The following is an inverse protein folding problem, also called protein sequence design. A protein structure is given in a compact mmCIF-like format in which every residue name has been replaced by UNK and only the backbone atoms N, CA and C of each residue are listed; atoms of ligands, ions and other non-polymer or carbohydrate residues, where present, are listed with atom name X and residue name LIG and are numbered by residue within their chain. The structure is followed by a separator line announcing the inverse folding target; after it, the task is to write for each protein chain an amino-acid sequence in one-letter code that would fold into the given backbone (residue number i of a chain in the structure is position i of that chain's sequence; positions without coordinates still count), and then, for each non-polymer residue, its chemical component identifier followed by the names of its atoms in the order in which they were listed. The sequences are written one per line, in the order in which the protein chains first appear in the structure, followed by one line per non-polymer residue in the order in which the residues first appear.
data_IF_251980459789
#
_entry.id   IF_251980459789
#
_cell.length_a   1.000
_cell.length_b   1.000
_cell.length_c   1.000
_cell.angle_alpha   90.00
_cell.angle_beta   90.00
_cell.angle_gamma   90.00
#
_symmetry.space_group_name_H-M   'P 1'
#
loop_
_entity.id
_entity.type
_entity.pdbx_description
1 polymer ?
#
# COMPACT_ATOMS: atom_id res chain seq x y z
N UNK A 1 23.38 69.10 78.86
CA UNK A 1 22.53 68.44 79.44
C UNK A 1 21.59 67.70 78.58
N UNK A 2 21.38 66.17 78.57
CA UNK A 2 20.41 65.36 77.97
C UNK A 2 20.03 65.18 76.59
N UNK A 3 20.25 64.70 75.78
CA UNK A 3 19.54 63.02 75.23
C UNK A 3 17.95 63.07 75.13
N UNK A 4 17.81 63.02 74.30
CA UNK A 4 17.23 61.58 73.80
C UNK A 4 16.87 61.66 72.18
N UNK A 5 17.31 60.22 71.92
CA UNK A 5 17.19 59.29 70.73
C UNK A 5 15.97 59.12 70.16
N UNK A 6 14.94 59.32 68.84
CA UNK A 6 14.26 58.54 68.38
C UNK A 6 14.49 57.68 67.30
N UNK A 7 14.59 56.62 66.80
CA UNK A 7 14.79 55.72 65.81
C UNK A 7 13.62 55.72 65.15
N UNK A 8 13.56 55.76 64.01
CA UNK A 8 12.60 55.46 62.86
C UNK A 8 12.98 55.02 61.81
N UNK A 9 12.03 53.59 62.06
CA UNK A 9 12.09 52.44 60.98
C UNK A 9 11.65 52.06 59.82
N UNK A 10 12.24 52.50 58.65
CA UNK A 10 11.23 52.46 57.27
C UNK A 10 10.74 51.42 57.31
N UNK A 11 9.48 50.92 57.22
CA UNK A 11 9.04 49.05 56.35
C UNK A 11 9.14 49.85 54.90
N UNK A 12 10.01 48.84 54.38
CA UNK A 12 10.06 48.45 53.04
C UNK A 12 8.73 47.84 52.55
N UNK A 13 8.11 48.17 51.77
CA UNK A 13 7.00 47.00 51.20
C UNK A 13 7.32 46.90 49.92
N UNK A 14 7.85 45.27 50.06
CA UNK A 14 7.96 44.52 48.83
C UNK A 14 6.53 44.23 48.02
N UNK A 15 6.17 45.23 47.38
CA UNK A 15 5.18 44.52 46.40
C UNK A 15 5.50 43.23 45.38
N UNK A 16 5.05 42.55 45.78
CA UNK A 16 5.41 41.09 45.01
C UNK A 16 4.48 41.08 43.80
N UNK A 17 5.07 41.54 42.31
CA UNK A 17 4.48 41.17 41.12
C UNK A 17 3.96 39.28 41.01
N UNK A 18 2.93 38.98 41.38
CA UNK A 18 2.75 37.61 41.22
C UNK A 18 2.51 37.95 39.38
N UNK A 19 2.85 37.81 38.20
CA UNK A 19 3.10 37.58 37.41
C UNK A 19 2.32 36.14 37.16
N UNK A 20 0.65 36.09 37.10
CA UNK A 20 -0.08 35.50 36.83
C UNK A 20 0.17 34.27 35.51
N UNK A 21 0.97 33.43 35.25
CA UNK A 21 0.83 32.39 34.49
C UNK A 21 -0.64 31.87 33.84
N UNK A 22 -1.26 32.25 33.31
CA UNK A 22 -2.65 32.55 32.71
C UNK A 22 -1.90 30.41 31.75
N UNK A 23 -2.45 30.06 32.15
CA UNK A 23 -2.66 28.66 31.29
C UNK A 23 -2.47 28.70 29.99
N UNK A 24 -1.92 29.22 29.35
CA UNK A 24 -1.92 29.08 27.26
C UNK A 24 -2.69 28.13 27.41
N UNK A 25 -4.19 27.77 27.11
CA UNK A 25 -4.90 26.81 26.54
C UNK A 25 -4.49 26.51 25.10
N UNK A 26 -3.48 25.35 25.63
CA UNK A 26 -3.22 24.51 23.92
C UNK A 26 -4.63 24.07 23.48
N UNK A 27 -5.39 24.74 22.03
CA UNK A 27 -6.04 24.24 21.29
C UNK A 27 -6.11 22.51 21.12
N UNK A 28 -6.28 21.92 21.93
CA UNK A 28 -5.66 20.52 21.72
C UNK A 28 -7.67 20.32 20.92
N UNK A 29 -7.54 19.49 19.53
CA UNK A 29 -8.34 19.34 19.10
C UNK A 29 -8.71 18.19 19.57
N UNK A 30 -9.79 17.47 19.47
CA UNK A 30 -9.85 16.26 20.40
C UNK A 30 -10.47 15.21 19.81
N UNK A 31 -10.81 16.16 17.97
CA UNK A 31 -11.13 14.73 17.09
C UNK A 31 -10.25 15.49 15.92
N UNK A 32 -9.92 13.99 14.95
CA UNK A 32 -9.61 14.39 13.12
C UNK A 32 -10.27 13.62 13.14
N UNK A 33 -10.99 14.45 11.93
CA UNK A 33 -11.88 13.49 10.79
C UNK A 33 -11.17 13.40 9.69
N UNK A 34 -11.19 11.78 9.08
CA UNK A 34 -10.74 11.50 7.98
C UNK A 34 -11.99 10.72 7.35
N UNK A 35 -11.59 10.79 5.87
CA UNK A 35 -12.28 10.25 5.11
C UNK A 35 -11.63 8.96 4.58
N UNK A 36 -12.21 7.69 4.80
CA UNK A 36 -11.44 6.53 3.87
C UNK A 36 -12.37 5.73 2.93
N UNK A 37 -11.52 5.79 2.00
CA UNK A 37 -12.33 5.35 0.88
C UNK A 37 -11.96 4.07 0.23
N UNK A 38 -12.37 3.37 -0.16
CA UNK A 38 -12.07 2.23 0.11
C UNK A 38 -13.63 1.47 -0.74
N UNK A 39 -13.41 0.27 -1.97
CA UNK A 39 -14.76 -0.70 -2.55
C UNK A 39 -15.49 -1.40 -1.39
N UNK A 40 -16.72 -0.46 -1.07
CA UNK A 40 -17.53 -1.27 -0.18
C UNK A 40 -18.84 -1.86 -1.05
N UNK A 41 -18.76 -1.80 -2.53
CA UNK A 41 -19.45 -2.19 -3.26
C UNK A 41 -19.24 -2.99 -4.23
N UNK A 42 -20.17 -3.97 -5.21
CA UNK A 42 -19.46 -4.67 -6.54
C UNK A 42 -17.91 -5.50 -6.11
N UNK A 43 -17.28 -5.76 -7.64
CA UNK A 43 -16.23 -7.09 -7.50
C UNK A 43 -15.42 -6.76 -6.89
N UNK A 44 -15.10 -5.79 -6.25
CA UNK A 44 -13.94 -5.73 -5.60
C UNK A 44 -14.04 -5.69 -4.32
N UNK A 45 -15.36 -5.58 -3.40
CA UNK A 45 -15.59 -5.48 -2.30
C UNK A 45 -15.34 -6.18 -1.11
N UNK A 46 -15.59 -7.53 -1.87
CA UNK A 46 -15.46 -8.70 -1.08
C UNK A 46 -13.73 -9.22 -0.56
N UNK A 47 -12.81 -8.86 -2.01
CA UNK A 47 -11.67 -9.26 -2.00
C UNK A 47 -10.26 -8.55 -1.63
N UNK A 48 -11.07 -7.30 -1.80
CA UNK A 48 -9.88 -5.96 -1.32
C UNK A 48 -10.85 -5.14 -0.63
N UNK A 49 -12.43 -4.55 -1.01
CA UNK A 49 -12.56 -3.35 -0.50
C UNK A 49 -13.12 -3.72 1.32
N UNK A 50 -13.43 -4.61 1.72
CA UNK A 50 -13.74 -4.97 2.92
C UNK A 50 -12.71 -5.14 3.42
N UNK A 51 -11.67 -6.01 3.13
CA UNK A 51 -10.52 -6.02 4.27
C UNK A 51 -9.64 -5.31 4.21
N UNK A 52 -9.82 -3.88 3.70
CA UNK A 52 -8.87 -2.70 3.17
C UNK A 52 -9.71 -2.23 4.75
N UNK A 53 -10.62 -1.83 4.84
CA UNK A 53 -11.35 -0.91 5.60
C UNK A 53 -10.96 -1.44 7.03
N UNK A 54 -11.44 -3.39 7.23
CA UNK A 54 -10.76 -3.72 8.38
C UNK A 54 -10.02 -3.43 8.68
N UNK A 55 -7.91 -3.57 8.14
CA UNK A 55 -7.46 -3.41 8.70
C UNK A 55 -7.32 -1.91 8.69
N UNK A 56 -7.76 -1.07 8.17
CA UNK A 56 -7.89 0.51 9.05
C UNK A 56 -8.37 0.39 10.28
N UNK A 57 -9.12 0.25 10.57
CA UNK A 57 -10.36 -0.01 11.52
C UNK A 57 -9.26 -0.48 12.81
N UNK A 58 -9.09 -1.90 12.85
CA UNK A 58 -7.97 -2.34 13.51
C UNK A 58 -6.71 -1.43 14.14
N UNK A 59 -6.42 -0.77 13.36
CA UNK A 59 -5.36 0.42 13.54
C UNK A 59 -5.71 1.66 14.02
N UNK A 60 -6.77 2.12 13.62
CA UNK A 60 -7.48 3.66 14.15
C UNK A 60 -7.82 2.95 15.41
N UNK A 61 -8.35 2.17 16.25
CA UNK A 61 -9.28 1.70 16.90
C UNK A 61 -7.90 1.45 18.12
N UNK A 62 -6.94 0.51 17.55
CA UNK A 62 -5.54 0.65 18.65
C UNK A 62 -5.07 1.90 18.98
N UNK A 63 -4.89 2.93 17.78
CA UNK A 63 -4.15 4.00 18.06
C UNK A 63 -5.23 5.13 18.93
N UNK A 64 -6.42 4.97 18.68
CA UNK A 64 -7.13 5.92 19.26
C UNK A 64 -7.38 5.21 21.04
N UNK A 65 -7.20 4.30 21.47
CA UNK A 65 -6.75 3.22 22.78
C UNK A 65 -5.75 3.27 23.15
N UNK A 66 -4.37 3.77 22.33
CA UNK A 66 -2.95 3.58 22.65
C UNK A 66 -2.89 1.72 23.14
N UNK A 67 -3.64 1.14 22.77
CA UNK A 67 -3.27 -0.27 22.50
C UNK A 67 -2.55 -0.90 21.16
N UNK A 68 -2.13 -0.13 20.39
CA UNK A 68 -1.07 -0.26 19.02
C UNK A 68 0.17 -0.93 20.01
N UNK A 69 1.19 -1.63 19.13
CA UNK A 69 2.71 -2.13 19.69
C UNK A 69 3.58 -1.13 19.47
N UNK A 70 4.59 -1.09 20.23
CA UNK A 70 5.60 0.12 19.97
C UNK A 70 6.20 -0.23 18.54
N UNK A 71 6.51 0.97 17.85
CA UNK A 71 6.28 2.55 18.18
C UNK A 71 5.49 3.02 18.44
N UNK A 72 4.27 2.48 17.82
CA UNK A 72 2.59 3.64 17.53
C UNK A 72 1.88 3.39 18.99
N UNK A 73 2.52 2.93 19.86
CA UNK A 73 1.34 2.96 21.28
C UNK A 73 1.28 4.43 22.43
N UNK A 74 1.21 5.35 21.30
CA UNK A 74 1.52 6.59 22.08
C UNK A 74 -0.31 7.26 21.01
N UNK A 75 -0.75 7.16 22.60
CA UNK A 75 -2.41 7.11 22.21
C UNK A 75 -2.82 8.24 21.34
N UNK A 76 -3.77 8.35 20.06
CA UNK A 76 -4.66 9.05 19.69
C UNK A 76 -3.51 9.75 18.66
N UNK A 77 -4.12 10.50 17.78
CA UNK A 77 -3.45 11.27 16.47
C UNK A 77 -2.66 12.52 17.18
N UNK A 78 -1.60 12.67 17.41
CA UNK A 78 -1.43 13.71 18.09
C UNK A 78 -2.43 14.19 19.63
N UNK A 79 -2.65 12.96 20.18
CA UNK A 79 -3.64 12.85 21.20
C UNK A 79 -5.62 12.70 20.98
N UNK A 80 -5.21 13.64 19.54
CA UNK A 80 -6.80 13.61 19.37
C UNK A 80 -7.41 12.42 19.06
N UNK A 81 -8.98 11.53 18.99
CA UNK A 81 -9.27 10.48 18.30
C UNK A 81 -9.65 10.30 16.89
N UNK A 82 -8.79 9.97 15.99
CA UNK A 82 -9.28 9.89 14.93
C UNK A 82 -11.00 9.61 14.75
N UNK A 83 -11.82 10.04 14.02
CA UNK A 83 -12.99 9.64 13.47
C UNK A 83 -13.20 9.66 11.91
N UNK A 84 -13.05 7.88 11.79
CA UNK A 84 -12.70 7.70 10.16
C UNK A 84 -14.58 8.04 9.59
N UNK A 85 -14.77 8.54 8.60
CA UNK A 85 -16.08 8.07 7.65
C UNK A 85 -15.39 7.53 6.52
N UNK A 86 -16.30 6.50 6.25
CA UNK A 86 -15.92 5.54 5.18
C UNK A 86 -16.95 5.82 4.22
N UNK A 87 -16.19 5.52 2.78
CA UNK A 87 -17.20 5.88 1.53
C UNK A 87 -17.28 4.89 0.88
N UNK A 88 -17.50 4.79 -0.23
CA UNK A 88 -17.34 3.66 -1.17
C UNK A 88 -16.88 4.46 -2.84
N UNK A 89 -15.88 3.40 -2.99
CA UNK A 89 -14.83 3.78 -4.49
C UNK A 89 -15.46 3.49 -5.06
N UNK A 90 -16.53 2.95 -5.82
CA UNK A 90 -17.43 2.54 -6.71
C UNK A 90 -18.18 3.38 -7.61
N UNK A 91 -17.93 3.16 -9.11
CA UNK A 91 -18.36 4.35 -9.92
C UNK A 91 -17.55 5.11 -10.61
N UNK A 92 -16.07 5.02 -10.54
CA UNK A 92 -15.00 5.33 -11.08
C UNK A 92 -14.69 6.70 -10.94
N UNK A 93 -13.83 7.39 -11.73
CA UNK A 93 -12.70 8.55 -11.37
C UNK A 93 -13.73 9.79 -11.18
N UNK A 94 -15.02 9.95 -12.26
CA UNK A 94 -15.97 11.09 -12.01
C UNK A 94 -16.48 11.60 -10.47
N UNK A 95 -17.50 10.15 -10.14
CA UNK A 95 -17.55 10.10 -9.22
C UNK A 95 -17.43 10.39 -8.02
N UNK A 96 -16.03 10.15 -8.06
CA UNK A 96 -14.93 10.03 -6.80
C UNK A 96 -14.30 11.21 -6.70
N UNK A 97 -14.35 12.24 -8.16
CA UNK A 97 -13.78 13.45 -7.65
C UNK A 97 -14.93 14.40 -7.05
N UNK A 98 -16.18 13.82 -7.35
CA UNK A 98 -17.15 14.82 -6.41
C UNK A 98 -17.20 14.24 -5.36
N UNK A 99 -17.76 13.07 -5.01
CA UNK A 99 -17.54 12.74 -3.15
C UNK A 99 -16.27 12.75 -2.59
N UNK A 100 -14.89 13.41 -3.33
CA UNK A 100 -13.86 13.65 -2.88
C UNK A 100 -13.97 15.17 -2.53
N UNK A 101 -14.37 16.17 -3.27
CA UNK A 101 -15.19 18.21 -3.00
C UNK A 101 -16.20 17.98 -2.28
N UNK A 102 -16.97 16.72 -1.95
CA UNK A 102 -18.11 16.98 -0.56
C UNK A 102 -17.23 16.93 0.52
N UNK A 103 -15.86 15.35 0.43
CA UNK A 103 -15.71 15.90 1.94
C UNK A 103 -14.90 16.74 2.24
N UNK A 104 -13.84 17.10 1.62
CA UNK A 104 -13.52 18.81 2.06
C UNK A 104 -14.29 19.75 2.08
N UNK A 105 -15.66 19.89 1.50
CA UNK A 105 -16.27 20.95 1.46
C UNK A 105 -17.88 20.93 1.89
N UNK A 106 -18.19 19.83 2.29
CA UNK A 106 -19.25 19.69 3.38
C UNK A 106 -19.16 19.00 4.85
N UNK A 107 -18.32 18.00 4.66
CA UNK A 107 -17.92 17.31 5.70
C UNK A 107 -16.77 17.99 6.40
N UNK A 108 -16.01 18.87 5.98
CA UNK A 108 -14.69 19.32 6.76
C UNK A 108 -13.91 18.13 7.28
N UNK A 109 -13.30 17.30 6.53
CA UNK A 109 -12.40 16.43 6.97
C UNK A 109 -11.37 16.75 6.78
N UNK A 110 -9.83 16.34 8.06
CA UNK A 110 -8.92 16.96 8.26
C UNK A 110 -7.35 16.02 6.95
N UNK A 111 -8.21 15.02 6.80
CA UNK A 111 -7.52 14.56 5.63
C UNK A 111 -7.95 13.07 4.52
N UNK A 112 -7.63 12.76 3.92
CA UNK A 112 -7.80 11.31 3.28
C UNK A 112 -6.95 10.31 2.98
N UNK A 113 -7.88 9.19 3.18
CA UNK A 113 -6.86 8.36 2.91
C UNK A 113 -7.66 7.04 2.25
N UNK A 114 -6.99 6.25 1.80
CA UNK A 114 -7.70 5.19 0.44
C UNK A 114 -6.88 5.16 -0.98
N UNK A 115 -8.05 4.88 -1.11
CA UNK A 115 -8.40 4.86 -2.98
C UNK A 115 -7.38 3.34 -3.54
N UNK A 116 -7.67 2.15 -4.29
CA UNK A 116 -7.39 1.21 -4.35
C UNK A 116 -7.37 1.02 -6.14
N UNK A 117 -8.18 1.89 -6.72
CA UNK A 117 -8.08 1.88 -8.45
C UNK A 117 -7.23 2.80 -8.94
N UNK A 118 -5.86 2.38 -9.59
CA UNK A 118 -5.29 3.48 -10.39
C UNK A 118 -5.97 4.39 -11.13
N UNK A 119 -7.18 4.40 -11.52
CA UNK A 119 -7.87 4.79 -12.31
C UNK A 119 -8.31 6.35 -11.50
N UNK A 120 -8.87 5.80 -10.17
CA UNK A 120 -9.21 6.76 -9.58
C UNK A 120 -7.77 7.85 -8.72
N UNK A 121 -7.11 6.96 -8.14
CA UNK A 121 -5.90 8.23 -7.52
C UNK A 121 -5.30 8.78 -8.80
N UNK A 122 -5.74 8.38 -10.30
CA UNK A 122 -5.20 9.54 -10.80
C UNK A 122 -6.05 10.89 -11.03
N UNK A 123 -7.55 10.73 -11.05
CA UNK A 123 -8.70 11.27 -10.92
C UNK A 123 -8.32 12.34 -9.64
N UNK A 124 -8.13 11.67 -8.43
CA UNK A 124 -8.36 12.13 -7.57
C UNK A 124 -6.66 13.13 -7.30
N UNK A 125 -6.04 12.36 -7.40
CA UNK A 125 -4.27 13.40 -7.00
C UNK A 125 -4.27 14.93 -7.77
N UNK A 126 -4.71 15.33 -8.88
CA UNK A 126 -4.82 16.61 -9.66
C UNK A 126 -5.63 17.43 -8.36
N UNK A 127 -7.19 17.03 -7.75
CA UNK A 127 -7.56 17.79 -7.16
C UNK A 127 -7.40 17.48 -5.98
N UNK A 128 -6.98 16.91 -5.18
CA UNK A 128 -6.07 16.58 -3.76
C UNK A 128 -5.26 17.58 -3.53
N UNK A 129 -4.60 18.20 -4.94
CA UNK A 129 -3.55 19.34 -4.56
C UNK A 129 -3.77 20.28 -5.07
N UNK A 130 -5.22 20.64 -6.02
CA UNK A 130 -6.26 22.18 -6.17
C UNK A 130 -6.68 22.54 -5.31
N UNK A 131 -7.22 21.25 -4.28
CA UNK A 131 -8.06 21.52 -3.33
C UNK A 131 -7.30 21.63 -1.73
N UNK A 132 -5.82 21.54 -2.08
CA UNK A 132 -5.21 21.22 -0.64
C UNK A 132 -5.15 20.30 0.29
N UNK A 133 -5.71 19.56 0.21
CA UNK A 133 -6.21 18.48 0.98
C UNK A 133 -4.84 17.06 1.39
N UNK A 134 -4.52 16.98 2.25
CA UNK A 134 -3.92 16.15 2.77
C UNK A 134 -4.23 14.42 1.92
N UNK A 135 -3.89 13.84 1.53
CA UNK A 135 -4.19 12.66 0.79
C UNK A 135 -3.36 11.25 0.78
N UNK A 136 -3.54 10.37 1.35
CA UNK A 136 -2.56 8.92 1.53
C UNK A 136 -3.15 8.12 0.86
N UNK A 137 -2.72 7.94 -0.64
CA UNK A 137 -2.91 6.38 -0.96
C UNK A 137 -2.18 5.30 -0.62
N UNK A 138 -3.62 4.27 -0.53
CA UNK A 138 -3.13 3.38 0.18
C UNK A 138 -2.90 2.03 -0.92
N UNK A 139 -3.61 1.69 -2.19
CA UNK A 139 -3.48 0.61 -3.02
C UNK A 139 -2.81 0.84 -4.05
N UNK A 140 -3.27 2.06 -5.00
CA UNK A 140 -3.07 2.07 -6.08
C UNK A 140 -1.82 2.15 -6.66
N UNK A 141 -1.30 1.47 -7.87
CA UNK A 141 -0.18 0.87 -8.17
C UNK A 141 0.67 1.60 -9.78
N UNK A 142 0.13 2.22 -10.46
CA UNK A 142 0.31 3.11 -11.49
C UNK A 142 1.78 4.24 -11.23
N UNK A 143 3.15 3.80 -11.71
CA UNK A 143 4.69 5.09 -10.85
C UNK A 143 3.66 6.24 -11.86
N UNK A 144 2.78 6.64 -12.91
CA UNK A 144 2.50 7.78 -13.90
C UNK A 144 1.93 9.06 -12.55
N UNK A 145 1.29 8.10 -11.61
CA UNK A 145 0.93 9.21 -9.84
C UNK A 145 2.34 10.41 -9.88
N UNK A 146 3.49 9.77 -9.79
CA UNK A 146 4.48 10.67 -9.51
C UNK A 146 5.49 11.09 -10.41
N UNK A 147 5.44 10.05 -11.73
CA UNK A 147 6.65 10.01 -12.54
C UNK A 147 5.46 10.96 -13.79
N UNK A 148 4.67 11.23 -14.08
CA UNK A 148 4.43 12.35 -14.72
C UNK A 148 4.12 13.54 -14.11
N UNK A 149 3.82 13.61 -12.96
CA UNK A 149 4.24 15.13 -12.29
C UNK A 149 4.37 15.01 -10.42
N UNK A 150 5.07 15.71 -9.92
CA UNK A 150 5.04 15.27 -8.83
C UNK A 150 4.31 16.28 -8.00
N UNK A 151 3.69 15.46 -6.82
CA UNK A 151 2.04 16.65 -5.88
C UNK A 151 2.54 16.54 -4.49
N UNK A 152 1.99 17.68 -3.94
CA UNK A 152 2.38 18.64 -3.15
C UNK A 152 1.75 17.96 -1.64
N UNK A 153 0.69 17.42 -1.94
CA UNK A 153 -0.31 17.17 -1.03
C UNK A 153 -1.03 15.48 -0.84
N UNK A 154 -0.40 14.91 -2.07
CA UNK A 154 -0.86 13.37 -2.08
C UNK A 154 0.66 12.79 -1.28
N UNK A 155 0.21 11.50 -0.73
CA UNK A 155 1.26 10.71 -0.50
C UNK A 155 1.08 9.15 -0.79
N UNK A 156 1.87 8.31 -1.26
CA UNK A 156 1.30 7.05 -1.21
C UNK A 156 2.07 5.99 -0.81
N UNK A 157 1.83 5.21 0.50
CA UNK A 157 2.45 4.67 1.14
C UNK A 157 2.87 2.89 0.66
N UNK A 158 1.95 2.54 -0.74
CA UNK A 158 2.61 1.11 -1.01
C UNK A 158 3.09 1.64 -2.27
N UNK A 159 3.92 0.54 -2.52
CA UNK A 159 5.01 0.46 -4.13
C UNK A 159 4.14 0.28 -4.90
N UNK A 160 4.76 0.83 -6.44
CA UNK A 160 3.85 0.55 -7.43
C UNK A 160 4.38 -0.62 -8.68
N UNK A 161 3.60 -0.18 -9.34
CA UNK A 161 4.11 -1.43 -10.96
C UNK A 161 5.29 -2.17 -11.01
N UNK A 162 6.39 -1.37 -11.10
CA UNK A 162 7.74 -1.57 -11.17
C UNK A 162 7.72 -2.26 -10.21
N UNK A 163 7.72 -2.41 -9.19
CA UNK A 163 8.75 -2.85 -8.38
C UNK A 163 7.91 -4.09 -7.89
N UNK A 164 6.57 -4.41 -8.13
CA UNK A 164 6.00 -5.63 -8.45
C UNK A 164 6.43 -6.69 -9.85
N UNK A 165 6.31 -5.77 -10.92
CA UNK A 165 6.56 -6.47 -12.01
C UNK A 165 8.43 -7.11 -12.17
N UNK A 166 9.07 -6.13 -12.01
CA UNK A 166 10.83 -6.48 -11.82
C UNK A 166 10.83 -7.93 -11.04
N UNK A 167 10.26 -7.77 -9.95
CA UNK A 167 10.05 -8.93 -8.78
C UNK A 167 9.69 -9.98 -9.69
N UNK A 168 8.36 -9.82 -10.27
CA UNK A 168 7.72 -11.20 -11.28
C UNK A 168 9.17 -11.54 -11.77
N UNK A 169 9.55 -10.98 -12.63
CA UNK A 169 10.30 -11.13 -13.81
C UNK A 169 11.62 -11.85 -13.29
N UNK A 170 12.42 -11.25 -12.19
CA UNK A 170 13.71 -11.70 -11.11
C UNK A 170 13.31 -13.02 -10.34
N UNK A 171 12.09 -13.28 -9.88
CA UNK A 171 11.80 -14.21 -9.24
C UNK A 171 11.75 -15.43 -10.53
N UNK A 172 10.85 -15.40 -11.83
CA UNK A 172 10.90 -16.31 -12.80
C UNK A 172 12.54 -16.77 -13.30
N UNK A 173 13.55 -16.11 -13.50
CA UNK A 173 15.02 -16.00 -13.29
C UNK A 173 15.68 -16.73 -12.57
N UNK A 174 15.80 -16.33 -11.44
CA UNK A 174 16.33 -16.92 -10.12
C UNK A 174 15.74 -18.38 -9.82
N UNK A 175 14.40 -18.40 -9.59
CA UNK A 175 13.61 -19.71 -9.17
C UNK A 175 13.63 -20.33 -9.86
N UNK A 176 12.55 -20.17 -10.65
CA UNK A 176 11.55 -20.97 -11.42
C UNK A 176 12.87 -21.28 -12.37
N UNK A 177 13.34 -20.72 -13.33
CA UNK A 177 14.46 -21.79 -14.42
C UNK A 177 15.28 -21.96 -14.24
N UNK A 178 16.22 -21.21 -12.85
CA UNK A 178 17.52 -21.32 -12.50
C UNK A 178 18.79 -21.69 -13.36
N UNK A 179 18.70 -21.22 -14.66
CA UNK A 179 19.24 -21.05 -15.59
C UNK A 179 19.09 -22.49 -16.75
N UNK A 180 18.11 -23.22 -16.24
CA UNK A 180 17.44 -24.81 -16.54
C UNK A 180 16.57 -24.63 -18.09
N UNK A 181 17.06 -23.64 -18.89
CA UNK A 181 15.41 -23.51 -19.72
C UNK A 181 15.95 -23.81 -21.47
N UNK A 182 15.02 -24.31 -21.95
CA UNK A 182 14.64 -24.70 -22.97
C UNK A 182 14.41 -23.54 -23.81
N UNK A 183 14.85 -23.13 -25.44
CA UNK A 183 14.09 -21.97 -26.02
C UNK A 183 12.73 -22.03 -26.32
N UNK A 184 12.22 -23.36 -26.08
CA UNK A 184 10.56 -23.43 -26.45
C UNK A 184 10.37 -22.93 -24.66
N UNK A 185 10.87 -23.05 -23.55
CA UNK A 185 9.99 -22.78 -22.20
C UNK A 185 10.28 -20.85 -21.61
N UNK A 186 10.61 -20.59 -22.60
CA UNK A 186 11.33 -19.28 -22.43
C UNK A 186 9.97 -17.84 -22.95
N UNK A 187 8.93 -18.35 -23.58
CA UNK A 187 7.81 -17.44 -24.29
C UNK A 187 7.50 -17.31 -23.08
N UNK A 188 6.86 -16.17 -22.81
CA UNK A 188 5.83 -15.31 -22.18
C UNK A 188 4.78 -14.45 -22.89
N UNK A 189 3.80 -14.42 -21.94
CA UNK A 189 2.24 -13.48 -22.56
C UNK A 189 2.03 -12.96 -21.29
N UNK A 190 1.13 -12.32 -21.41
CA UNK A 190 0.02 -11.69 -20.47
C UNK A 190 -1.47 -11.55 -20.72
N UNK A 191 -2.47 -11.52 -19.26
CA UNK A 191 -3.87 -11.53 -18.97
C UNK A 191 -3.37 -10.14 -18.05
N UNK A 192 -4.25 -9.06 -18.64
CA UNK A 192 -4.14 -8.32 -17.18
C UNK A 192 -5.38 -6.96 -17.87
N UNK A 193 -5.73 -6.27 -17.01
CA UNK A 193 -7.16 -5.41 -16.72
C UNK A 193 -6.47 -3.88 -18.07
N UNK A 194 -7.16 -3.96 -18.65
CA UNK A 194 -7.06 -2.95 -19.58
C UNK A 194 -7.39 -0.89 -19.30
N UNK A 195 -6.47 -0.90 -18.38
CA UNK A 195 -6.05 0.22 -17.59
C UNK A 195 -4.92 0.64 -16.93
N UNK A 196 -4.65 1.98 -16.11
CA UNK A 196 -3.12 2.22 -15.76
C UNK A 196 -2.50 0.86 -15.66
N UNK A 197 -3.06 0.37 -14.61
CA UNK A 197 -2.67 -0.52 -13.21
C UNK A 197 -2.01 -1.66 -14.14
N UNK A 198 -2.93 -2.26 -15.39
CA UNK A 198 -2.75 -3.37 -16.00
C UNK A 198 -1.96 -3.34 -16.77
N UNK A 199 -2.07 -1.96 -17.92
CA UNK A 199 -1.23 -1.75 -18.46
C UNK A 199 0.31 -1.52 -18.28
N UNK A 200 0.99 -0.92 -17.26
CA UNK A 200 1.96 -0.92 -16.23
C UNK A 200 2.52 -1.72 -16.09
N UNK A 201 1.64 -2.65 -15.34
CA UNK A 201 2.17 -4.03 -14.72
C UNK A 201 2.99 -4.63 -15.86
N UNK A 202 1.97 -4.89 -17.05
CA UNK A 202 2.84 -5.83 -18.28
C UNK A 202 3.86 -4.97 -18.65
N UNK A 203 4.15 -3.91 -19.13
CA UNK A 203 4.96 -2.91 -19.68
C UNK A 203 6.04 -3.34 -18.68
N UNK A 204 6.23 -3.07 -17.35
CA UNK A 204 7.37 -3.35 -16.36
C UNK A 204 8.11 -4.83 -16.72
N UNK A 205 6.43 -5.87 -16.59
CA UNK A 205 7.05 -6.91 -16.59
C UNK A 205 8.05 -7.24 -18.00
N UNK A 206 7.43 -7.53 -19.04
CA UNK A 206 8.02 -7.16 -20.79
C UNK A 206 9.81 -6.49 -19.97
N UNK A 207 9.40 -5.37 -19.49
CA UNK A 207 10.91 -4.70 -19.40
C UNK A 207 11.89 -5.94 -18.56
N UNK A 208 11.71 -5.96 -17.41
CA UNK A 208 11.99 -6.94 -16.34
C UNK A 208 12.53 -8.30 -16.86
N UNK A 209 11.72 -8.88 -18.17
CA UNK A 209 12.23 -10.07 -18.75
C UNK A 209 13.14 -9.85 -19.17
N UNK A 210 13.43 -8.53 -20.22
CA UNK A 210 14.85 -8.28 -21.16
C UNK A 210 15.53 -8.14 -20.35
N UNK A 211 15.11 -7.50 -19.20
CA UNK A 211 16.90 -7.44 -18.19
C UNK A 211 17.60 -8.76 -17.81
N UNK A 212 16.17 -9.81 -17.32
CA UNK A 212 16.65 -10.76 -16.12
C UNK A 212 16.73 -12.02 -17.00
N UNK A 213 16.30 -12.25 -17.99
CA UNK A 213 15.75 -13.54 -19.06
C UNK A 213 15.66 -12.65 -20.50
N UNK A 214 16.98 -12.50 -21.04
CA UNK A 214 17.12 -11.54 -22.57
C UNK A 214 17.01 -12.77 -23.28
N UNK A 215 17.28 -13.86 -23.10
CA UNK A 215 16.27 -14.83 -24.42
C UNK A 215 15.04 -14.97 -24.21
N UNK A 216 14.33 -14.59 -23.56
CA UNK A 216 12.98 -15.20 -23.80
C UNK A 216 12.44 -14.18 -24.47
N UNK A 217 11.91 -15.00 -24.99
CA UNK A 217 10.38 -13.78 -25.92
C UNK A 217 9.15 -13.64 -25.99
N UNK A 218 8.82 -12.80 -25.91
CA UNK A 218 7.84 -12.53 -25.29
C UNK A 218 6.45 -12.64 -26.43
N UNK A 219 5.24 -12.59 -26.55
CA UNK A 219 4.49 -12.89 -27.64
C UNK A 219 3.65 -11.74 -27.67
N UNK A 220 3.67 -11.97 -29.04
CA UNK A 220 2.93 -10.24 -29.78
C UNK A 220 1.46 -10.21 -29.67
N UNK A 221 0.44 -11.18 -28.63
CA UNK A 221 -0.41 -11.08 -28.38
C UNK A 221 -1.19 -11.05 -27.10
N UNK A 222 -0.93 -10.51 -26.34
CA UNK A 222 -1.48 -10.45 -24.99
C UNK A 222 -2.81 -10.14 -25.13
N UNK A 223 -3.26 -10.42 -23.59
CA UNK A 223 -4.69 -10.34 -23.21
C UNK A 223 -4.74 -8.88 -22.88
N UNK A 224 -5.97 -8.30 -22.84
CA UNK A 224 -6.15 -7.07 -22.21
C UNK A 224 -8.01 -6.83 -21.92
N UNK A 225 -8.44 -7.84 -21.21
CA UNK A 225 -9.90 -7.49 -21.37
C UNK A 225 -10.11 -6.44 -20.30
N UNK A 226 -11.57 -5.89 -20.32
CA UNK A 226 -12.20 -4.58 -19.63
C UNK A 226 -11.98 -5.00 -18.43
N UNK A 227 -11.45 -3.63 -17.69
CA UNK A 227 -11.87 -4.17 -15.52
C UNK A 227 -13.22 -4.39 -15.38
N UNK A 228 -13.23 -5.31 -14.69
CA UNK A 228 -14.77 -6.19 -14.08
C UNK A 228 -15.28 -6.70 -15.17
N UNK A 229 -15.06 -7.16 -16.19
CA UNK A 229 -15.50 -8.16 -17.15
C UNK A 229 -16.40 -9.37 -16.76
N UNK A 230 -15.36 -10.28 -15.37
CA UNK A 230 -15.93 -11.35 -15.00
C UNK A 230 -16.19 -12.16 -15.71
N UNK A 231 -16.03 -12.58 -17.00
CA UNK A 231 -15.85 -13.58 -17.92
C UNK A 231 -14.44 -13.31 -19.14
N UNK A 232 -13.74 -14.65 -18.88
CA UNK A 232 -12.93 -14.74 -19.54
C UNK A 232 -12.27 -15.95 -20.76
N UNK A 233 -13.72 -16.62 -20.77
CA UNK A 233 -13.33 -17.35 -21.91
C UNK A 233 -12.75 -17.68 -22.89
N UNK A 234 -12.83 -16.56 -23.86
CA UNK A 234 -12.37 -16.18 -25.22
C UNK A 234 -10.46 -15.99 -24.74
N UNK A 235 -10.02 -15.14 -23.89
CA UNK A 235 -8.88 -14.87 -23.63
C UNK A 235 -8.26 -16.15 -22.99
N UNK A 236 -8.95 -16.83 -22.18
CA UNK A 236 -8.58 -18.86 -21.38
C UNK A 236 -8.23 -18.95 -22.82
N UNK A 237 -8.83 -19.34 -24.03
CA UNK A 237 -8.64 -19.95 -25.29
C UNK A 237 -7.76 -19.45 -25.86
N UNK A 238 -7.62 -18.37 -26.17
CA UNK A 238 -6.80 -17.55 -27.06
C UNK A 238 -5.16 -18.13 -26.65
N UNK A 239 -5.26 -17.74 -25.05
CA UNK A 239 -3.78 -17.86 -23.83
C UNK A 239 -3.36 -19.69 -24.07
N UNK A 240 -4.10 -20.43 -24.36
CA UNK A 240 -4.09 -22.18 -24.29
C UNK A 240 -3.56 -22.09 -25.59
N UNK A 241 -3.80 -21.56 -26.16
CA UNK A 241 -3.46 -21.91 -28.13
C UNK A 241 -1.92 -21.16 -28.52
N UNK A 242 -1.94 -20.11 -27.23
CA UNK A 242 -0.66 -19.41 -27.73
C UNK A 242 0.73 -20.31 -27.24
N UNK A 243 1.81 -20.33 -27.64
CA UNK A 243 3.10 -21.07 -27.45
C UNK A 243 3.81 -20.84 -26.23
N UNK A 244 3.30 -19.51 -25.80
CA UNK A 244 3.81 -18.72 -24.20
C UNK A 244 3.72 -19.63 -23.52
N UNK A 245 4.39 -20.42 -22.20
CA UNK A 245 3.87 -20.86 -21.45
C UNK A 245 4.19 -20.53 -19.90
N UNK A 246 4.66 -18.91 -19.50
CA UNK A 246 4.77 -18.06 -19.07
C UNK A 246 3.64 -17.13 -19.14
N UNK A 247 2.53 -17.00 -18.26
CA UNK A 247 1.59 -16.07 -18.55
C UNK A 247 1.09 -15.41 -17.28
N UNK A 248 2.14 -14.08 -17.29
CA UNK A 248 1.67 -12.70 -16.58
C UNK A 248 0.38 -12.23 -15.92
N UNK A 249 -0.14 -11.72 -14.89
CA UNK A 249 -1.35 -11.23 -14.68
C UNK A 249 -1.43 -10.37 -13.77
N UNK A 250 -1.60 -8.91 -13.86
CA UNK A 250 -1.38 -8.27 -12.70
C UNK A 250 -3.34 -8.42 -12.46
N UNK A 251 -4.39 -8.95 -12.32
CA UNK A 251 -5.25 -8.97 -11.89
C UNK A 251 -6.03 -9.15 -10.85
N UNK A 252 -7.39 -8.50 -10.02
CA UNK A 252 -7.19 -8.52 -8.77
C UNK A 252 -8.37 -8.32 -8.92
N UNK A 253 -9.31 -7.91 -7.21
CA UNK A 253 -10.40 -8.24 -7.21
C UNK A 253 -11.64 -9.83 -7.93
N UNK A 254 -12.65 -9.39 -7.63
CA UNK A 254 -13.29 -10.79 -8.44
C UNK A 254 -12.95 -11.40 -10.17
N UNK A 255 -12.38 -9.99 -10.38
CA UNK A 255 -11.70 -10.83 -12.17
C UNK A 255 -10.56 -11.82 -11.73
N UNK A 256 -9.81 -11.89 -10.51
CA UNK A 256 -8.88 -12.57 -10.56
C UNK A 256 -9.52 -14.12 -10.24
N UNK A 257 -10.54 -13.99 -9.02
CA UNK A 257 -10.90 -15.24 -9.14
C UNK A 257 -12.06 -15.64 -9.69
N UNK A 258 -12.62 -14.95 -10.75
CA UNK A 258 -13.20 -15.13 -12.21
C UNK A 258 -12.39 -15.68 -13.36
N UNK A 259 -11.35 -15.55 -13.19
CA UNK A 259 -10.19 -15.75 -14.12
C UNK A 259 -10.15 -17.14 -13.71
N UNK A 260 -9.67 -17.19 -12.42
CA UNK A 260 -9.02 -18.75 -11.63
C UNK A 260 -9.94 -19.61 -11.95
N UNK A 261 -11.21 -19.25 -11.62
CA UNK A 261 -12.36 -20.54 -11.36
C UNK A 261 -12.50 -20.64 -13.27
N UNK A 262 -12.84 -20.07 -14.10
CA UNK A 262 -13.05 -19.99 -15.49
C UNK A 262 -11.32 -21.10 -16.33
N UNK A 263 -10.14 -20.61 -15.62
CA UNK A 263 -8.89 -21.18 -16.00
C UNK A 263 -9.04 -22.66 -15.64
N UNK A 264 -9.46 -23.16 -14.40
CA UNK A 264 -8.77 -24.12 -13.80
C UNK A 264 -9.77 -25.01 -14.38
N UNK A 265 -11.19 -25.05 -14.85
CA UNK A 265 -12.31 -25.41 -15.61
C UNK A 265 -11.99 -25.93 -17.22
N UNK A 266 -10.69 -25.25 -17.37
CA UNK A 266 -10.38 -25.48 -18.85
C UNK A 266 -9.46 -25.68 -18.89
N UNK A 267 -8.61 -26.54 -18.36
CA UNK A 267 -7.38 -27.07 -17.65
C UNK A 267 -6.04 -25.97 -18.45
N UNK A 268 -6.18 -24.77 -18.13
CA UNK A 268 -5.40 -24.19 -18.28
C UNK A 268 -3.73 -24.38 -17.56
N UNK A 269 -4.00 -24.47 -16.47
CA UNK A 269 -2.90 -24.55 -15.22
C UNK A 269 -1.87 -25.77 -15.60
N UNK A 270 -2.59 -27.08 -16.33
CA UNK A 270 -1.90 -27.85 -17.13
C UNK A 270 -0.99 -27.62 -17.95
N UNK A 271 -1.42 -26.34 -18.71
CA UNK A 271 -0.69 -26.31 -19.90
C UNK A 271 0.19 -24.82 -19.80
N UNK A 272 0.13 -23.96 -19.02
CA UNK A 272 0.70 -22.67 -18.34
C UNK A 272 0.70 -22.42 -17.13
N UNK A 273 1.70 -21.40 -16.96
CA UNK A 273 2.42 -21.23 -15.65
C UNK A 273 2.04 -19.54 -15.71
N UNK A 274 0.97 -19.56 -14.87
CA UNK A 274 0.58 -18.61 -14.27
C UNK A 274 1.32 -17.59 -12.77
N UNK A 275 1.69 -16.57 -13.46
CA UNK A 275 2.63 -15.14 -12.85
C UNK A 275 1.79 -14.38 -12.12
N UNK A 276 1.32 -14.34 -11.37
CA UNK A 276 0.11 -13.03 -10.23
C UNK A 276 1.24 -12.37 -9.64
N UNK A 277 1.06 -10.65 -9.98
CA UNK A 277 1.67 -9.95 -8.70
C UNK A 277 0.55 -9.20 -7.88
N UNK A 278 -0.30 -9.60 -7.91
CA UNK A 278 -1.67 -9.43 -6.73
C UNK A 278 -2.69 -10.74 -6.11
N UNK A 279 -2.64 -11.73 -7.11
CA UNK A 279 -3.42 -12.62 -6.54
C UNK A 279 -3.64 -13.15 -5.23
N UNK A 280 -2.75 -12.92 -4.24
CA UNK A 280 -2.69 -13.30 -2.93
C UNK A 280 -4.34 -12.89 -1.94
N UNK A 281 -4.91 -12.02 -2.40
CA UNK A 281 -6.38 -11.85 -1.98
C UNK A 281 -7.31 -13.35 -2.56
N UNK A 282 -7.19 -13.64 -3.68
CA UNK A 282 -7.88 -14.81 -4.02
C UNK A 282 -7.48 -15.89 -3.70
N UNK A 283 -6.24 -16.14 -2.76
CA UNK A 283 -6.39 -17.60 -2.73
C UNK A 283 -7.11 -18.52 -1.65
N UNK A 284 -7.19 -17.46 -0.47
CA UNK A 284 -8.47 -17.79 0.56
C UNK A 284 -9.87 -18.33 0.03
N UNK A 285 -10.59 -17.20 -1.07
CA UNK A 285 -11.55 -17.93 -1.48
C UNK A 285 -11.85 -18.35 -2.39
N UNK A 286 -10.59 -19.22 -3.12
CA UNK A 286 -10.56 -20.26 -3.50
C UNK A 286 -10.47 -21.87 -2.97
N UNK A 287 -9.25 -21.69 -1.76
CA UNK A 287 -9.33 -22.46 -0.71
C UNK A 287 -8.75 -23.68 -1.32
N UNK A 288 -9.23 -24.97 -1.34
CA UNK A 288 -8.70 -26.11 -2.19
C UNK A 288 -8.90 -25.88 -3.44
N UNK A 289 -9.65 -25.55 -3.72
CA UNK A 289 -9.82 -25.35 -5.64
C UNK A 289 -8.26 -24.21 -5.60
N UNK A 290 -7.41 -23.48 -5.28
CA UNK A 290 -6.31 -22.35 -5.32
C UNK A 290 -5.65 -23.71 -6.03
N UNK A 291 -4.68 -23.59 -7.22
CA UNK A 291 -3.72 -24.02 -7.81
C UNK A 291 -2.31 -24.14 -7.17
N UNK A 292 -1.80 -25.45 -7.19
CA UNK A 292 -0.50 -25.32 -6.67
C UNK A 292 0.16 -24.94 -7.80
N UNK A 293 1.55 -24.71 -7.75
CA UNK A 293 2.00 -23.79 -8.87
C UNK A 293 2.05 -22.57 -9.17
N UNK A 294 1.19 -22.15 -8.70
CA UNK A 294 1.16 -20.37 -9.24
C UNK A 294 2.40 -19.62 -8.66
N UNK A 295 3.11 -18.97 -9.30
CA UNK A 295 4.16 -17.71 -9.25
C UNK A 295 3.14 -16.55 -8.37
N UNK A 296 3.23 -16.20 -7.14
CA UNK A 296 2.53 -15.28 -6.70
C UNK A 296 2.88 -14.73 -5.82
N UNK A 297 2.77 -12.88 -6.07
CA UNK A 297 3.16 -11.95 -5.54
C UNK A 297 2.05 -11.36 -4.51
N UNK A 298 2.41 -10.48 -3.52
CA UNK A 298 0.88 -10.06 -2.75
C UNK A 298 1.24 -8.37 -2.25
N UNK A 299 1.85 -7.91 -3.62
CA UNK A 299 2.18 -5.97 -3.89
C UNK A 299 3.02 -5.94 -2.31
N UNK A 300 3.88 -6.39 -1.86
CA UNK A 300 4.69 -6.05 -0.81
C UNK A 300 5.09 -7.55 -0.27
N UNK A 301 5.27 -7.55 0.49
CA UNK A 301 5.52 -8.75 1.70
C UNK A 301 4.44 -8.30 3.19
N UNK A 302 3.12 -8.92 2.44
CA UNK A 302 2.07 -8.96 2.65
C UNK A 302 1.71 -9.94 2.67
N UNK A 303 -0.05 -10.65 3.74
CA UNK A 303 -0.76 -10.95 3.31
C UNK A 303 -0.67 -12.24 3.58
N UNK A 304 -1.01 -13.49 2.97
CA UNK A 304 -0.47 -14.89 2.68
C UNK A 304 1.14 -15.16 3.18
N UNK A 305 2.21 -14.02 2.32
CA UNK A 305 3.56 -14.63 2.43
C UNK A 305 3.87 -14.24 3.54
N UNK A 306 3.49 -13.71 4.61
CA UNK A 306 3.84 -13.14 6.13
C UNK A 306 2.92 -13.85 7.12
N UNK A 307 2.04 -15.04 6.62
CA UNK A 307 1.34 -15.39 7.36
C UNK A 307 1.90 -16.20 8.90
N UNK A 308 3.47 -16.56 8.71
CA UNK A 308 4.24 -17.31 9.92
C UNK A 308 5.06 -16.39 10.16
N UNK A 309 5.34 -15.23 9.50
CA UNK A 309 6.29 -14.13 10.51
C UNK A 309 5.82 -13.64 11.75
N UNK A 310 6.72 -13.94 12.42
CA UNK A 310 6.56 -13.51 13.96
C UNK A 310 7.43 -12.74 14.64
N UNK A 311 7.45 -11.79 14.11
CA UNK A 311 7.34 -10.02 14.44
C UNK A 311 6.44 -9.55 14.75
N UNK A 312 7.04 -8.33 16.34
CA UNK A 312 5.48 -8.47 17.24
C UNK A 312 4.36 -7.63 16.50
N UNK A 313 4.91 -6.77 15.32
CA UNK A 313 3.84 -5.39 14.94
C UNK A 313 2.95 -6.65 13.88
N UNK A 314 3.40 -7.36 13.29
CA UNK A 314 2.99 -8.29 12.32
C UNK A 314 1.99 -9.63 12.96
N UNK A 315 2.50 -10.11 13.79
CA UNK A 315 1.82 -11.08 14.95
C UNK A 315 0.34 -10.61 15.40
N UNK A 316 0.71 -9.30 16.18
CA UNK A 316 -0.18 -8.72 16.49
C UNK A 316 -1.70 -8.14 15.45
N UNK A 317 -0.96 -7.57 14.59
CA UNK A 317 -2.22 -7.34 13.32
C UNK A 317 -2.61 -8.86 13.00
N UNK A 318 -2.19 -9.74 12.56
CA UNK A 318 -3.24 -10.96 12.54
C UNK A 318 -4.09 -11.45 13.70
N UNK A 319 -3.29 -11.43 14.54
CA UNK A 319 -4.36 -11.54 16.46
C UNK A 319 -5.14 -11.07 16.44
N UNK A 320 -5.28 -9.72 16.51
CA UNK A 320 -5.92 -8.69 16.28
C UNK A 320 -7.10 -8.92 14.91
N UNK A 321 -7.05 -9.25 13.93
CA UNK A 321 -7.63 -9.23 12.87
C UNK A 321 -8.68 -10.71 12.56
N UNK A 322 -7.81 -11.51 13.39
CA UNK A 322 -8.58 -13.23 13.69
C UNK A 322 -9.37 -12.97 14.48
N UNK A 323 -9.43 -12.60 15.75
CA UNK A 323 -9.95 -12.07 16.74
C UNK A 323 -11.26 -11.26 16.23
N UNK A 324 -11.11 -10.29 15.64
CA UNK A 324 -12.15 -9.37 15.59
C UNK A 324 -13.48 -9.72 13.71
N UNK A 325 -12.65 -10.75 13.09
CA UNK A 325 -12.79 -11.02 11.72
C UNK A 325 -13.16 -12.51 11.18
N UNK A 326 -12.72 -13.49 12.41
CA UNK A 326 -12.43 -14.81 12.02
C UNK A 326 -11.42 -15.27 10.90
N UNK A 327 -10.70 -14.06 10.13
CA UNK A 327 -10.12 -14.39 8.71
C UNK A 327 -8.47 -13.97 8.82
N UNK A 328 -7.74 -14.23 8.12
CA UNK A 328 -6.53 -13.86 7.96
C UNK A 328 -6.61 -12.20 7.45
N UNK A 329 -5.59 -11.23 7.77
CA UNK A 329 -5.68 -9.94 6.89
C UNK A 329 -4.84 -10.83 5.60
N UNK A 330 -5.87 -9.73 4.75
CA UNK A 330 -5.27 -10.09 3.56
C UNK A 330 -4.27 -8.63 2.89
N UNK A 331 -3.73 -8.70 1.78
CA UNK A 331 -3.02 -7.87 1.43
C UNK A 331 -3.50 -6.23 1.59
N UNK A 332 -4.27 -5.69 1.21
CA UNK A 332 -5.28 -4.54 1.09
C UNK A 332 -5.39 -3.89 2.35
N UNK A 333 -5.66 -4.78 3.71
CA UNK A 333 -5.47 -5.06 5.40
C UNK A 333 -4.53 -4.24 5.56
N UNK A 334 -3.27 -4.55 4.78
CA UNK A 334 -1.56 -4.40 5.56
C UNK A 334 -1.74 -2.84 5.03
N UNK A 335 -2.16 -2.43 3.56
CA UNK A 335 -1.15 -1.23 2.85
C UNK A 335 -2.83 -0.53 3.16
N UNK A 336 -3.82 -0.37 4.44
CA UNK A 336 -4.48 0.60 4.41
C UNK A 336 -4.49 0.61 5.95
N UNK A 337 -3.96 -0.18 6.50
CA UNK A 337 -3.63 0.04 8.00
C UNK A 337 -2.22 1.06 7.90
N UNK A 338 -1.13 0.46 7.24
CA UNK A 338 0.11 1.07 6.76
C UNK A 338 -0.14 2.77 6.43
N UNK A 339 -1.77 3.45 5.47
CA UNK A 339 -1.55 4.24 5.43
C UNK A 339 -2.02 5.04 6.63
N UNK A 340 -2.70 4.93 8.16
CA UNK A 340 -3.05 4.85 9.25
C UNK A 340 -2.11 4.80 9.93
N UNK A 341 -1.38 4.22 9.60
CA UNK A 341 0.69 4.30 10.69
C UNK A 341 1.17 5.45 9.78
N UNK A 342 0.86 5.69 8.56
CA UNK A 342 2.04 7.10 7.96
C UNK A 342 1.11 8.46 8.71
N UNK A 343 -0.11 8.46 8.47
CA UNK A 343 -0.45 9.82 9.29
C UNK A 343 -0.54 9.86 10.96
N UNK A 344 -0.62 8.91 11.52
CA UNK A 344 -0.42 9.10 12.92
C UNK A 344 1.59 9.37 13.10
N UNK A 345 2.33 8.87 12.38
CA UNK A 345 3.89 9.23 12.71
C UNK A 345 4.00 10.52 12.16
N UNK A 346 3.41 11.06 11.12
CA UNK A 346 2.93 12.57 10.46
C UNK A 346 2.42 13.39 11.74
N UNK A 347 1.50 13.07 12.10
CA UNK A 347 0.70 13.74 13.31
C UNK A 347 1.42 14.13 14.69
N UNK A 348 2.17 12.84 15.32
CA UNK A 348 2.65 12.73 16.24
C UNK A 348 4.24 13.55 16.15
N UNK A 349 4.91 12.85 14.95
CA UNK A 349 6.38 14.11 14.87
C UNK A 349 6.14 15.91 14.67
N UNK A 350 5.30 16.52 13.87
CA UNK A 350 4.51 17.16 13.99
C UNK A 350 4.19 18.21 14.87
N UNK A 351 3.46 17.73 15.51
CA UNK A 351 3.02 18.09 16.96
C UNK A 351 4.35 18.16 17.99
N UNK A 352 4.75 17.24 17.91
CA UNK A 352 6.28 16.92 18.81
C UNK A 352 7.09 18.14 18.77
N UNK A 353 7.44 18.71 17.11
CA UNK A 353 7.88 19.54 16.69
C UNK A 353 7.47 20.78 17.18
N UNK A 354 6.10 21.77 16.89
CA UNK A 354 4.90 22.56 17.13
C UNK A 354 4.96 22.80 18.53
N UNK A 355 5.00 21.59 19.36
CA UNK A 355 4.71 21.64 21.02
C UNK A 355 2.71 22.20 20.76
N UNK A 356 2.82 22.04 19.80
CA UNK A 356 0.94 22.15 19.99
C UNK A 356 0.09 21.13 19.15
N UNK A 357 -1.35 21.00 18.78
CA UNK A 357 -1.43 20.27 17.72
C UNK A 357 -1.51 20.70 16.31
N UNK A 358 -0.46 20.00 14.92
CA UNK A 358 -0.01 20.68 14.08
C UNK A 358 -0.91 21.19 13.21
N UNK A 359 -0.32 22.17 12.22
CA UNK A 359 -1.19 21.84 10.76
C UNK A 359 -0.93 21.10 10.17
N UNK A 360 -1.99 21.02 9.22
CA UNK A 360 -1.92 20.09 7.76
C UNK A 360 -0.83 20.21 7.09
N UNK A 361 -0.17 21.20 6.85
CA UNK A 361 1.45 21.51 5.91
C UNK A 361 2.51 20.80 6.73
N UNK A 362 2.66 20.94 8.43
CA UNK A 362 3.47 20.38 9.46
C UNK A 362 3.15 19.39 9.22
N UNK A 363 1.98 18.56 8.86
CA UNK A 363 2.21 17.16 9.14
C UNK A 363 2.73 16.57 7.50
N UNK A 364 2.23 16.88 6.68
CA UNK A 364 3.14 16.98 5.17
C UNK A 364 4.42 17.10 5.04
N UNK A 365 5.13 18.25 5.91
CA UNK A 365 6.62 18.54 5.92
C UNK A 365 7.05 16.93 6.92
N UNK A 366 6.25 16.81 8.11
CA UNK A 366 6.98 15.75 9.05
C UNK A 366 6.14 14.23 8.19
N UNK A 367 6.23 13.88 6.96
CA UNK A 367 5.41 12.75 6.80
C UNK A 367 6.78 12.62 5.68
N UNK A 368 7.11 13.77 4.50
CA UNK A 368 7.44 13.75 3.60
C UNK A 368 9.49 12.96 3.85
N UNK A 369 9.72 12.23 2.87
CA UNK A 369 11.25 11.30 3.30
C UNK A 369 11.37 10.49 4.14
N UNK A 370 10.22 9.84 5.17
CA UNK A 370 10.50 9.32 6.16
C UNK A 370 10.83 8.11 5.79
N UNK A 371 11.49 7.21 6.82
CA UNK A 371 11.43 5.73 7.17
C UNK A 371 11.15 5.51 8.26
N UNK A 372 9.91 4.23 8.19
CA UNK A 372 9.28 3.91 9.35
C UNK A 372 9.15 2.34 9.28
N UNK A 373 9.08 1.76 10.30
CA UNK A 373 8.53 0.28 10.30
C UNK A 373 7.34 0.00 9.98
N UNK A 374 7.00 -1.02 9.00
CA UNK A 374 5.48 -1.68 9.29
C UNK A 374 5.77 -3.29 9.57
N UNK A 375 4.73 -4.00 9.46
CA UNK A 375 4.53 -5.17 9.69
C UNK A 375 5.62 -6.18 9.75
N UNK A 376 5.62 -6.60 8.44
CA UNK A 376 6.98 -7.31 8.66
C UNK A 376 8.21 -6.85 7.27
N UNK A 377 7.87 -5.49 7.36
CA UNK A 377 8.89 -4.93 6.45
C UNK A 377 9.01 -3.06 6.62
N UNK A 378 9.88 -2.63 5.99
CA UNK A 378 10.72 -1.54 6.23
C UNK A 378 9.58 -0.48 5.12
N UNK A 379 8.93 0.60 5.27
CA UNK A 379 8.29 1.27 4.49
C UNK A 379 9.94 2.55 4.12
N UNK A 380 9.69 3.17 2.88
CA UNK A 380 10.91 4.39 2.65
C UNK A 380 9.92 5.17 1.60
N UNK A 381 9.23 6.30 2.28
CA UNK A 381 8.90 7.71 1.33
C UNK A 381 10.25 7.74 0.72
N UNK A 382 10.89 7.21 -0.53
CA UNK A 382 12.09 7.88 -0.84
C UNK A 382 11.66 8.73 -2.15
N UNK A 383 10.50 8.26 -3.16
CA UNK A 383 10.32 8.77 -4.71
C UNK A 383 9.11 9.86 -4.91
N UNK A 384 9.15 10.43 -5.55
CA UNK A 384 7.78 11.35 -5.99
C UNK A 384 8.31 12.58 -4.52
N UNK A 385 9.86 13.07 -4.81
CA UNK A 385 10.08 14.08 -3.79
C UNK A 385 9.37 13.59 -2.21
N UNK A 386 9.77 12.31 -1.91
CA UNK A 386 9.75 11.92 -0.61
C UNK A 386 7.72 11.79 -0.01
N UNK A 387 7.30 11.75 -1.51
CA UNK A 387 5.70 11.57 -0.96
C UNK A 387 5.38 9.83 -1.89
N UNK A 388 5.93 9.27 -2.31
CA UNK A 388 6.02 7.76 -2.62
C UNK A 388 7.19 6.72 -2.08
N UNK A 389 6.14 5.78 -1.55
CA UNK A 389 6.64 4.52 -0.75
C UNK A 389 7.66 3.74 -1.81
N UNK A 390 8.60 2.98 -1.39
CA UNK A 390 9.55 2.41 -2.01
C UNK A 390 9.32 1.43 -0.63
N UNK A 391 9.51 -0.15 -0.48
CA UNK A 391 9.47 -1.24 -0.31
C UNK A 391 9.97 -2.51 -0.73
N UNK A 392 10.20 -3.72 0.03
CA UNK A 392 10.17 -4.68 -0.12
C UNK A 392 9.01 -5.75 -1.30
N UNK A 393 9.44 -6.33 -2.13
CA UNK A 393 8.72 -7.40 -2.61
C UNK A 393 8.66 -8.67 -2.40
N UNK A 394 8.06 -9.59 -2.22
CA UNK A 394 8.00 -11.03 -1.84
C UNK A 394 7.34 -11.64 -2.83
N UNK A 395 8.21 -12.87 -3.71
CA UNK A 395 7.41 -13.86 -4.27
C UNK A 395 7.61 -15.11 -3.74
N UNK A 396 6.57 -16.19 -4.24
CA UNK A 396 6.73 -17.80 -3.93
C UNK A 396 6.07 -17.95 -4.80
N UNK A 397 6.00 -19.66 -4.76
CA UNK A 397 5.10 -20.60 -5.07
C UNK A 397 4.02 -21.11 -4.64
N UNK A 398 2.57 -21.28 -4.98
CA UNK A 398 1.31 -21.70 -4.08
C UNK A 398 1.71 -23.07 -4.00
N UNK A 399 0.84 -23.44 -2.89
CA UNK A 399 1.11 -24.93 -2.40
C UNK A 399 -0.06 -24.87 -1.56
N UNK A 400 -1.08 -25.75 -1.10
CA UNK A 400 -1.76 -26.17 -0.90
C UNK A 400 -0.77 -27.03 0.77
N UNK A 401 -1.22 -26.49 2.31
CA UNK A 401 -0.50 -27.31 3.00
C UNK A 401 -1.81 -28.21 3.58
N UNK A 402 -1.16 -29.37 3.40
CA UNK A 402 -2.41 -30.39 3.65
C UNK A 402 -2.68 -30.44 5.27
N UNK A 403 -1.15 -30.60 6.08
CA UNK A 403 -1.27 -30.21 7.46
C UNK A 403 -2.46 -29.60 8.11
N UNK A 404 -2.00 -28.45 8.08
CA UNK A 404 -3.01 -26.89 8.15
C UNK A 404 -4.59 -27.27 7.39
N UNK A 405 -4.83 -27.61 6.33
CA UNK A 405 -5.69 -27.73 5.47
C UNK A 405 -6.21 -26.48 5.52
N UNK A 406 -4.93 -25.74 4.89
CA UNK A 406 -5.00 -24.28 4.38
C UNK A 406 -4.37 -23.79 3.16
N UNK A 407 -5.03 -22.82 2.15
CA UNK A 407 -3.43 -22.62 1.10
C UNK A 407 -2.52 -21.96 1.38
N UNK A 408 -0.57 -22.20 1.14
CA UNK A 408 0.11 -21.62 1.53
C UNK A 408 1.31 -20.94 0.20
N UNK A 409 2.39 -20.78 0.81
CA UNK A 409 3.27 -21.02 -0.53
C UNK A 409 4.67 -20.78 0.37
N UNK A 410 5.42 -21.45 -0.45
CA UNK A 410 6.64 -21.85 -0.56
C UNK A 410 7.83 -21.15 -1.57
N UNK A 411 9.12 -20.97 -1.53
CA UNK A 411 10.17 -21.06 -1.72
C UNK A 411 10.04 -19.44 -1.89
N UNK A 412 9.52 -18.77 -1.08
CA UNK A 412 9.72 -17.29 -1.01
C UNK A 412 10.93 -16.99 -0.88
N UNK A 413 11.38 -15.46 -2.16
CA UNK A 413 12.21 -14.70 -2.14
C UNK A 413 11.20 -13.18 -1.77
N UNK A 414 12.49 -12.42 -0.99
CA UNK A 414 12.68 -11.29 -0.81
C UNK A 414 13.35 -10.57 -1.55
N UNK A 415 12.99 -9.74 -2.32
CA UNK A 415 13.64 -8.60 -3.30
C UNK A 415 13.50 -7.18 -2.12
N UNK A 416 15.01 -6.63 -2.06
CA UNK A 416 14.73 -5.40 -1.35
C UNK A 416 14.58 -4.27 -2.34
N UNK A 417 13.63 -3.16 -1.58
CA UNK A 417 13.65 -1.67 -2.86
C UNK A 417 15.01 -1.51 -3.41
N UNK A 418 15.72 -1.33 -2.90
CA UNK A 418 17.18 -1.17 -3.66
C UNK A 418 17.49 -2.08 -5.05
N UNK A 419 16.74 -2.74 -5.03
CA UNK A 419 16.93 -4.15 -6.21
C UNK A 419 16.30 -4.01 -7.55
N UNK A 420 14.23 -3.46 -6.85
CA UNK A 420 13.33 -3.53 -7.66
C UNK A 420 13.12 -2.13 -8.00
N UNK A 421 13.36 -0.69 -7.13
CA UNK A 421 13.18 0.18 -7.64
C UNK A 421 13.99 1.06 -8.00
N UNK A 422 13.86 2.09 -9.40
CA UNK A 422 14.59 3.13 -9.37
C UNK A 422 15.16 4.18 -8.23
N UNK A 423 16.50 4.72 -8.05
CA UNK A 423 16.72 5.77 -6.96
C UNK A 423 16.29 7.26 -7.27
N UNK A 424 15.96 7.56 -6.73
CA UNK A 424 15.17 8.84 -6.33
C UNK A 424 15.01 9.88 -7.56
N UNK A 425 13.99 10.11 -8.06
CA UNK A 425 13.88 10.94 -9.25
C UNK A 425 14.26 10.75 -10.68
N UNK A 426 14.99 9.34 -10.79
CA UNK A 426 14.82 8.86 -11.53
C UNK A 426 13.33 8.09 -12.32
N UNK A 427 13.24 8.24 -13.66
CA UNK A 427 12.15 7.83 -14.39
C UNK A 427 12.38 6.31 -14.94
N UNK A 428 11.22 5.37 -14.47
CA UNK A 428 11.46 3.96 -13.82
C UNK A 428 11.61 3.75 -15.52
N UNK A 429 10.70 3.95 -15.99
CA UNK A 429 10.90 2.93 -17.50
C UNK A 429 12.67 3.11 -18.23
N UNK A 430 13.06 4.30 -18.10
CA UNK A 430 14.41 4.68 -18.82
C UNK A 430 15.43 3.94 -18.12
N UNK A 431 15.21 3.87 -16.52
CA UNK A 431 16.55 3.19 -15.89
C UNK A 431 16.28 1.42 -15.80
N UNK A 432 14.82 1.11 -16.30
CA UNK A 432 14.68 -0.52 -16.56
C UNK A 432 15.49 -0.28 -17.84
N UNK A 433 15.10 0.44 -19.02
CA UNK A 433 16.15 0.64 -20.11
C UNK A 433 17.24 0.66 -20.24
N UNK A 434 17.75 1.16 -19.84
CA UNK A 434 19.22 1.32 -19.33
C UNK A 434 20.29 0.39 -18.75
N UNK A 435 19.61 -0.98 -18.15
CA UNK A 435 20.17 -2.28 -17.14
C UNK A 435 20.34 -1.83 -15.96
N UNK A 436 19.53 -0.72 -15.26
CA UNK A 436 18.78 -0.45 -14.07
C UNK A 436 20.55 0.09 -13.19
N UNK A 437 21.10 0.84 -14.09
CA UNK A 437 21.86 1.14 -13.04
C UNK A 437 21.70 1.45 -11.84
N UNK A 438 23.18 0.84 -10.48
CA UNK A 438 22.96 1.35 -9.52
C UNK A 438 22.29 0.83 -8.42
N UNK A 439 21.68 -0.53 -8.88
CA UNK A 439 20.78 -1.46 -8.45
C UNK A 439 21.30 -2.36 -7.32
N UNK A 440 21.09 -2.73 -6.11
CA UNK A 440 21.94 -3.03 -5.55
C UNK A 440 20.73 -4.37 -4.88
N UNK A 441 21.28 -5.68 -5.84
CA UNK A 441 20.44 -7.42 -5.23
C UNK A 441 20.94 -7.68 -4.43
N UNK A 442 20.95 -8.52 -3.41
CA UNK A 442 21.34 -9.22 -2.57
C UNK A 442 21.63 -10.65 -2.89
#
# INVERSE_FOLDING_TARGET
MKLTNLKTLGRIAITGLIASILPMSVNAKDTVKVGVVSFLTGPAAGPFGTPAKQGAEIVIDAINSGTMPAPYNTKGFAGATMNPIFSDESGGGTKQVGLFRDFVQKQNVDAMIGYISSGNCMAIGPVADEVKMLTIFSTCGTERLYEEKLRSHVFRTQGNAVGDSLAAAKYIADEYFKGKVSTSDKMYTGINQNYAWGQDSYKFFKLGMAQYMPSAVGSSKPQFPKLFSGQYGSEISALSLDKAKIVHTSFWNGDFEAFMLQALVRGFFQKKILVSSVGGSGVDSLDKKFPDGVIMGTRGNVGLIVRNDTTPLNKWFIDSYKKRYGAYPLGPSYQYARAVMLYKIGMDKAAKAAGKFPTQDQVIAAMKGITFESFADTIEMKRGDGHQAVHSIAYGVTKYNKAKGEPGIEKVIKYSASCIYPPAGAISQKWVESGMPGRKCN
#
